data_IF_891382829143
#
_entry.id   IF_891382829143
#
_cell.length_a   1.000
_cell.length_b   1.000
_cell.length_c   1.000
_cell.angle_alpha   90.00
_cell.angle_beta   90.00
_cell.angle_gamma   90.00
#
_symmetry.space_group_name_H-M   'P 1'
#
loop_
_entity.id
_entity.type
_entity.pdbx_description
1 polymer ?
#
# COMPACT_ATOMS: atom_id res chain seq x y z
N UNK A 1 -16.39 9.02 -9.96
CA UNK A 1 -15.19 8.60 -9.25
C UNK A 1 -16.00 6.86 -8.72
N UNK A 2 -15.48 6.06 -9.59
CA UNK A 2 -15.20 4.53 -8.97
C UNK A 2 -15.85 3.93 -7.94
N UNK A 3 -16.87 4.13 -6.87
CA UNK A 3 -16.29 3.50 -5.62
C UNK A 3 -16.82 1.84 -5.48
N UNK A 4 -15.76 1.32 -4.97
CA UNK A 4 -16.07 -0.21 -5.23
C UNK A 4 -16.01 -0.53 -3.67
N UNK A 5 -16.47 0.15 -2.80
CA UNK A 5 -16.97 0.21 -1.29
C UNK A 5 -17.57 -1.03 -0.84
N UNK A 6 -18.66 -0.61 -1.76
CA UNK A 6 -19.79 -1.66 -1.66
C UNK A 6 -19.65 -3.27 -1.71
N UNK A 7 -18.62 -3.34 -2.70
CA UNK A 7 -18.03 -4.77 -3.23
C UNK A 7 -17.21 -4.95 -2.18
N UNK A 8 -16.47 -4.29 -1.61
CA UNK A 8 -15.54 -4.56 -0.80
C UNK A 8 -16.15 -4.89 0.71
N UNK A 9 -17.29 -4.21 0.90
CA UNK A 9 -18.33 -4.51 2.20
C UNK A 9 -19.20 -6.21 2.02
N UNK A 10 -19.44 -6.34 0.72
CA UNK A 10 -19.86 -7.96 0.32
C UNK A 10 -19.11 -8.93 0.67
N UNK A 11 -17.40 -8.73 1.05
CA UNK A 11 -16.48 -9.86 1.03
C UNK A 11 -16.60 -9.51 3.00
N UNK A 12 -15.95 -8.12 2.83
CA UNK A 12 -15.06 -8.41 4.20
C UNK A 12 -15.84 -7.91 5.60
N UNK A 13 -17.48 -7.17 5.36
CA UNK A 13 -17.67 -6.56 6.51
C UNK A 13 -18.42 -7.40 7.17
N UNK A 14 -18.42 -7.62 8.94
CA UNK A 14 -19.14 -8.54 9.57
C UNK A 14 -20.53 -7.84 9.89
N UNK A 15 -21.54 -9.14 9.65
CA UNK A 15 -21.40 -10.53 9.49
C UNK A 15 -21.41 -11.37 8.61
N UNK A 16 -22.02 -10.35 7.94
CA UNK A 16 -22.39 -11.38 6.72
C UNK A 16 -21.33 -10.87 5.05
N UNK A 17 -20.60 -10.38 5.23
CA UNK A 17 -19.18 -10.99 4.39
C UNK A 17 -18.85 -12.17 4.44
N UNK A 18 -18.40 -12.45 2.80
CA UNK A 18 -17.90 -13.74 2.03
C UNK A 18 -16.99 -14.32 3.18
N UNK A 19 -15.84 -13.50 3.69
CA UNK A 19 -14.68 -14.44 4.78
C UNK A 19 -15.53 -14.36 5.70
N UNK A 20 -16.74 -13.61 6.44
CA UNK A 20 -17.36 -14.04 8.08
C UNK A 20 -18.17 -15.53 7.56
N UNK A 21 -18.47 -15.87 6.59
CA UNK A 21 -19.56 -16.74 6.12
C UNK A 21 -18.42 -18.21 6.23
N UNK A 22 -17.05 -17.91 5.38
CA UNK A 22 -16.57 -18.67 5.22
C UNK A 22 -15.54 -19.44 6.54
N UNK A 23 -16.01 -18.30 8.10
CA UNK A 23 -14.83 -18.36 9.14
C UNK A 23 -15.88 -18.89 9.46
N UNK A 24 -17.49 -18.82 9.38
CA UNK A 24 -18.48 -19.47 10.89
C UNK A 24 -18.38 -20.60 10.04
N UNK A 25 -18.39 -21.24 8.89
CA UNK A 25 -18.62 -22.53 8.17
C UNK A 25 -17.40 -23.72 8.69
N UNK A 26 -15.85 -23.03 8.82
CA UNK A 26 -14.85 -23.43 9.31
C UNK A 26 -14.88 -23.49 10.69
N UNK A 27 -15.44 -22.84 11.81
CA UNK A 27 -15.96 -22.76 13.18
C UNK A 27 -16.51 -23.81 13.41
N UNK A 28 -17.97 -23.90 12.64
CA UNK A 28 -18.52 -25.34 12.99
C UNK A 28 -18.76 -25.89 12.58
N UNK A 29 -17.96 -26.43 11.13
CA UNK A 29 -17.82 -27.88 10.44
C UNK A 29 -18.35 -27.91 9.15
N UNK A 30 -19.18 -26.84 9.04
CA UNK A 30 -20.67 -26.93 7.90
C UNK A 30 -19.76 -27.71 6.74
N UNK A 31 -20.81 -28.04 6.00
CA UNK A 31 -20.91 -28.71 4.69
C UNK A 31 -20.74 -27.26 3.62
N UNK A 32 -19.48 -27.94 2.19
CA UNK A 32 -19.98 -26.79 1.66
C UNK A 32 -21.31 -26.53 0.90
N UNK A 33 -22.04 -27.19 0.69
CA UNK A 33 -23.42 -27.04 0.51
C UNK A 33 -24.61 -25.92 1.54
N UNK A 34 -23.87 -26.17 2.52
CA UNK A 34 -24.69 -25.21 3.69
C UNK A 34 -24.22 -23.76 3.57
N UNK A 35 -22.49 -23.79 3.26
CA UNK A 35 -22.09 -22.67 2.91
C UNK A 35 -22.14 -21.74 1.38
N UNK A 36 -23.53 -22.59 0.54
CA UNK A 36 -23.93 -22.18 -0.50
C UNK A 36 -24.74 -21.66 -0.43
N UNK A 37 -25.74 -22.06 0.33
CA UNK A 37 -26.60 -21.82 1.08
C UNK A 37 -27.04 -20.54 1.09
N UNK A 38 -25.93 -20.16 2.43
CA UNK A 38 -25.67 -18.90 3.11
C UNK A 38 -25.57 -17.93 2.15
N UNK A 39 -24.81 -18.47 1.19
CA UNK A 39 -24.56 -17.32 0.13
C UNK A 39 -25.42 -16.80 -0.53
N UNK A 40 -26.44 -17.80 -1.06
CA UNK A 40 -26.92 -17.79 -2.35
C UNK A 40 -28.47 -16.73 -1.40
N UNK A 41 -28.75 -16.61 0.22
CA UNK A 41 -29.95 -16.20 1.22
C UNK A 41 -29.64 -15.09 1.17
N UNK A 42 -28.13 -14.27 1.18
CA UNK A 42 -27.62 -13.05 1.69
C UNK A 42 -28.24 -12.59 -0.06
N UNK A 43 -28.51 -12.88 -1.14
CA UNK A 43 -28.74 -12.02 -2.54
C UNK A 43 -27.83 -10.68 -2.52
N UNK A 44 -26.28 -11.55 -2.36
CA UNK A 44 -25.51 -9.69 -2.71
C UNK A 44 -25.45 -9.65 -4.47
N UNK A 45 -25.35 -8.48 -4.83
CA UNK A 45 -25.29 -8.48 -5.97
C UNK A 45 -23.59 -8.66 -6.42
N UNK A 46 -22.96 -8.70 -5.91
CA UNK A 46 -21.61 -8.96 -6.00
C UNK A 46 -20.90 -10.92 -6.02
N UNK A 47 -22.08 -11.33 -5.20
CA UNK A 47 -21.49 -12.72 -5.03
C UNK A 47 -22.63 -13.35 -5.50
N UNK A 48 -22.40 -14.37 -6.26
CA UNK A 48 -23.98 -15.16 -6.84
C UNK A 48 -23.25 -16.52 -6.80
N UNK A 49 -24.38 -17.59 -6.66
CA UNK A 49 -24.44 -18.81 -6.78
C UNK A 49 -23.73 -18.84 -8.46
N UNK A 50 -22.85 -19.69 -9.28
CA UNK A 50 -22.41 -20.18 -10.66
C UNK A 50 -22.85 -21.79 -10.85
N UNK A 51 -22.73 -22.69 -9.52
CA UNK A 51 -22.95 -24.29 -9.88
C UNK A 51 -22.85 -24.57 -8.59
N UNK A 52 -23.43 -25.70 -8.26
CA UNK A 52 -23.57 -26.24 -6.67
C UNK A 52 -22.58 -26.81 -6.09
N UNK A 53 -21.36 -26.22 -6.82
CA UNK A 53 -20.00 -26.19 -6.23
C UNK A 53 -19.31 -24.85 -6.43
N UNK A 54 -19.58 -23.89 -7.06
CA UNK A 54 -19.26 -22.59 -7.55
C UNK A 54 -20.19 -21.32 -7.16
N UNK A 55 -19.18 -20.27 -6.94
CA UNK A 55 -19.87 -19.15 -7.05
C UNK A 55 -18.92 -17.94 -7.88
N UNK A 56 -19.53 -16.85 -7.99
CA UNK A 56 -18.68 -16.23 -8.72
C UNK A 56 -19.08 -14.51 -8.31
N UNK A 57 -17.91 -14.35 -8.15
CA UNK A 57 -17.72 -13.27 -7.43
C UNK A 57 -17.36 -11.60 -8.41
N UNK A 58 -18.24 -10.71 -8.90
CA UNK A 58 -17.70 -9.58 -9.23
C UNK A 58 -16.75 -8.62 -8.54
N UNK A 59 -15.74 -8.45 -9.21
CA UNK A 59 -14.60 -7.44 -8.98
C UNK A 59 -14.67 -6.26 -10.24
N UNK A 60 -13.57 -5.43 -9.40
CA UNK A 60 -13.40 -4.34 -10.18
C UNK A 60 -13.45 -4.09 -11.95
N UNK A 61 -12.36 -5.38 -12.28
CA UNK A 61 -11.96 -6.21 -12.99
C UNK A 61 -12.56 -7.31 -13.97
N UNK A 62 -13.82 -7.46 -13.66
CA UNK A 62 -14.73 -8.60 -14.33
C UNK A 62 -15.02 -9.84 -13.16
N UNK A 63 -15.55 -10.65 -13.64
CA UNK A 63 -16.68 -11.41 -12.75
C UNK A 63 -15.11 -12.70 -12.66
N UNK A 64 -15.28 -13.31 -11.61
CA UNK A 64 -14.10 -14.37 -11.40
C UNK A 64 -15.53 -15.48 -10.77
N UNK A 65 -14.88 -17.13 -11.29
CA UNK A 65 -15.61 -17.68 -10.77
C UNK A 65 -14.99 -18.46 -10.08
N UNK A 66 -15.59 -18.94 -8.68
CA UNK A 66 -14.33 -19.47 -7.54
C UNK A 66 -14.97 -20.87 -7.25
N UNK A 67 -14.17 -22.15 -7.34
CA UNK A 67 -15.02 -23.28 -6.92
C UNK A 67 -14.65 -23.04 -5.47
N UNK A 68 -15.40 -23.56 -4.75
CA UNK A 68 -15.78 -23.06 -3.39
C UNK A 68 -15.50 -24.48 -2.53
N UNK A 69 -15.50 -25.63 -3.23
CA UNK A 69 -14.51 -27.15 -2.59
C UNK A 69 -13.26 -26.81 -1.80
N UNK A 70 -13.04 -27.40 -0.78
CA UNK A 70 -11.47 -26.92 0.30
C UNK A 70 -11.91 -25.75 1.12
N UNK A 71 -12.74 -24.95 0.85
CA UNK A 71 -12.57 -23.68 0.95
C UNK A 71 -12.59 -23.95 2.69
N UNK A 72 -13.43 -24.21 3.42
CA UNK A 72 -13.25 -24.59 4.75
C UNK A 72 -11.95 -24.99 5.47
N UNK A 73 -11.45 -26.10 4.49
CA UNK A 73 -10.27 -27.13 5.07
C UNK A 73 -8.89 -26.14 4.85
N UNK A 74 -8.85 -25.13 3.73
CA UNK A 74 -7.82 -24.32 3.82
C UNK A 74 -8.00 -23.13 4.68
N UNK A 75 -9.07 -22.55 4.92
CA UNK A 75 -9.36 -21.64 5.77
C UNK A 75 -9.25 -21.92 7.41
N UNK A 76 -9.29 -23.19 7.56
CA UNK A 76 -8.41 -23.47 8.86
C UNK A 76 -7.13 -23.24 9.24
N UNK A 77 -6.27 -23.41 8.50
CA UNK A 77 -4.78 -23.07 8.74
C UNK A 77 -4.70 -24.41 10.23
N UNK A 78 -4.95 -25.26 10.30
CA UNK A 78 -4.89 -26.29 11.37
C UNK A 78 -3.53 -27.03 11.31
N UNK A 79 -2.49 -26.75 12.39
CA UNK A 79 -1.79 -27.88 12.79
C UNK A 79 -1.68 -28.76 14.05
N UNK A 80 -1.74 -29.41 14.32
CA UNK A 80 -1.96 -30.35 15.28
C UNK A 80 -1.72 -30.25 16.16
N UNK A 81 -1.93 -29.76 17.57
CA UNK A 81 -1.37 -29.30 18.80
C UNK A 81 0.30 -30.74 19.09
N UNK A 82 -0.37 -31.93 19.02
CA UNK A 82 0.71 -32.96 18.84
C UNK A 82 1.95 -32.86 18.11
N UNK A 83 1.72 -32.39 17.06
CA UNK A 83 2.51 -31.86 16.12
C UNK A 83 3.25 -30.93 16.26
N UNK A 84 2.69 -29.91 16.73
CA UNK A 84 3.50 -28.51 17.47
C UNK A 84 4.28 -28.87 18.91
N UNK A 85 3.86 -29.72 19.73
CA UNK A 85 4.23 -30.00 20.59
C UNK A 85 6.10 -30.83 20.48
N UNK A 86 5.68 -32.29 19.83
CA UNK A 86 6.81 -33.01 18.78
C UNK A 86 7.88 -32.01 18.31
N UNK A 87 7.46 -30.78 17.24
CA UNK A 87 8.60 -29.80 17.12
C UNK A 87 9.49 -28.59 18.25
N UNK A 88 8.66 -29.21 19.49
CA UNK A 88 9.13 -28.05 20.21
C UNK A 88 10.15 -29.02 21.22
N UNK A 89 10.23 -30.42 20.92
CA UNK A 89 11.20 -31.07 21.35
C UNK A 89 11.99 -31.73 20.74
N UNK A 90 12.14 -31.03 19.63
CA UNK A 90 13.18 -31.14 18.62
C UNK A 90 15.14 -31.44 18.93
N UNK A 91 15.73 -31.72 18.51
CA UNK A 91 17.02 -30.89 18.74
C UNK A 91 18.15 -29.96 18.18
N UNK A 92 17.23 -29.82 17.21
CA UNK A 92 17.68 -28.40 16.59
C UNK A 92 17.07 -27.45 17.15
N UNK A 93 17.55 -26.20 17.29
CA UNK A 93 17.75 -25.17 18.51
C UNK A 93 16.74 -24.28 17.68
N UNK A 94 16.84 -24.25 16.56
CA UNK A 94 16.02 -23.07 15.46
C UNK A 94 14.69 -23.72 14.80
N UNK A 95 14.49 -24.75 15.32
CA UNK A 95 12.96 -25.51 15.52
C UNK A 95 12.45 -25.26 16.91
N UNK A 96 13.06 -25.95 17.74
CA UNK A 96 12.87 -25.52 18.81
C UNK A 96 11.70 -23.82 18.83
N UNK A 97 12.82 -22.81 18.65
CA UNK A 97 12.63 -21.44 18.19
C UNK A 97 11.62 -21.54 17.46
N UNK A 98 11.10 -21.83 16.32
CA UNK A 98 10.09 -21.31 15.35
C UNK A 98 8.58 -21.98 16.43
N UNK A 99 8.65 -22.70 17.06
CA UNK A 99 7.44 -23.54 17.60
C UNK A 99 7.36 -23.26 19.15
N UNK A 100 8.16 -22.50 19.86
CA UNK A 100 8.09 -21.51 21.12
C UNK A 100 7.67 -20.34 20.57
N UNK A 101 8.00 -20.06 19.72
CA UNK A 101 7.61 -18.06 19.54
C UNK A 101 6.00 -18.17 19.54
N UNK A 102 5.40 -17.14 19.89
CA UNK A 102 3.83 -16.91 19.53
C UNK A 102 3.84 -16.08 18.29
N UNK A 103 2.24 -15.85 17.95
CA UNK A 103 1.79 -15.56 16.60
C UNK A 103 1.55 -13.90 16.98
N UNK A 104 1.60 -13.18 16.15
CA UNK A 104 0.91 -11.55 15.96
C UNK A 104 -0.07 -11.71 15.87
N UNK A 105 -0.98 -10.93 16.04
CA UNK A 105 -2.29 -10.63 15.84
C UNK A 105 -2.23 -10.93 14.05
N UNK A 106 -1.54 -10.83 13.09
CA UNK A 106 -1.46 -11.05 11.92
C UNK A 106 -1.51 -12.51 11.56
N UNK A 107 -1.00 -12.99 12.05
CA UNK A 107 -0.50 -15.04 11.98
C UNK A 107 1.12 -14.90 11.89
N UNK A 108 2.01 -13.89 11.55
CA UNK A 108 3.11 -14.17 11.78
C UNK A 108 4.21 -14.63 13.13
N UNK A 109 4.95 -15.27 12.53
CA UNK A 109 5.52 -15.57 13.91
C UNK A 109 6.97 -14.57 14.58
N UNK A 110 6.32 -14.07 15.79
CA UNK A 110 7.36 -13.58 16.32
C UNK A 110 8.53 -13.86 16.48
N UNK A 111 9.81 -13.38 15.53
CA UNK A 111 11.17 -13.81 15.85
C UNK A 111 11.68 -12.74 17.09
N UNK A 112 12.26 -13.36 18.60
CA UNK A 112 13.39 -12.10 18.85
C UNK A 112 14.34 -12.59 18.49
N UNK A 113 15.14 -11.07 17.91
CA UNK A 113 16.42 -11.60 17.38
C UNK A 113 17.70 -11.15 18.33
N UNK A 114 17.32 -10.77 19.09
CA UNK A 114 17.91 -10.76 20.63
C UNK A 114 17.38 -11.87 21.90
N UNK A 115 18.76 -12.43 22.39
CA UNK A 115 18.64 -13.16 23.77
C UNK A 115 18.38 -14.51 23.88
N UNK A 116 19.17 -15.30 23.30
CA UNK A 116 19.07 -16.67 23.87
C UNK A 116 20.19 -17.05 24.53
N UNK A 117 20.28 -16.52 25.77
CA UNK A 117 21.06 -16.80 27.01
C UNK A 117 20.96 -18.57 26.92
N UNK A 118 22.29 -19.26 26.50
CA UNK A 118 22.09 -20.60 26.99
C UNK A 118 22.01 -20.55 28.59
N UNK A 119 20.86 -22.07 29.31
CA UNK A 119 21.55 -22.51 30.39
C UNK A 119 20.91 -23.88 30.46
N UNK A 120 22.30 -24.68 30.81
CA UNK A 120 22.15 -25.93 31.15
C UNK A 120 21.48 -26.71 31.82
N UNK A 121 21.26 -27.85 31.66
CA UNK A 121 20.48 -28.98 32.52
C UNK A 121 19.31 -28.92 33.25
N UNK A 122 18.59 -29.81 32.91
CA UNK A 122 18.00 -30.75 33.77
C UNK A 122 17.29 -30.00 34.81
N UNK A 123 15.62 -29.33 34.23
CA UNK A 123 14.01 -29.56 35.05
C UNK A 123 13.61 -29.20 34.25
N UNK A 124 11.96 -29.95 34.49
CA UNK A 124 11.01 -29.67 32.76
C UNK A 124 11.06 -28.44 32.63
N UNK A 125 11.02 -28.38 31.53
CA UNK A 125 10.79 -27.28 30.68
C UNK A 125 9.66 -26.52 30.32
N UNK A 126 9.00 -25.70 31.47
CA UNK A 126 8.47 -24.93 31.29
C UNK A 126 9.62 -23.45 30.45
N UNK A 127 8.51 -23.67 28.91
CA UNK A 127 9.77 -22.66 28.23
C UNK A 127 8.67 -20.69 28.95
N UNK A 128 9.44 -19.81 29.32
CA UNK A 128 9.09 -19.01 29.76
C UNK A 128 8.19 -18.46 28.15
N UNK A 129 6.96 -18.33 28.18
CA UNK A 129 6.90 -17.64 27.15
C UNK A 129 6.74 -16.17 26.70
N UNK A 130 8.02 -16.05 25.84
CA UNK A 130 7.91 -14.57 25.98
C UNK A 130 6.89 -13.44 26.00
N UNK A 131 7.21 -12.89 27.36
CA UNK A 131 6.25 -11.44 28.03
C UNK A 131 6.61 -10.56 27.54
N UNK A 132 6.64 -10.46 26.15
CA UNK A 132 6.17 -8.54 25.54
C UNK A 132 5.00 -8.82 24.89
N UNK A 133 3.97 -9.28 26.03
CA UNK A 133 2.51 -10.19 25.81
C UNK A 133 1.31 -9.05 26.16
N UNK A 134 1.35 -8.29 24.58
CA UNK A 134 0.40 -7.37 24.27
C UNK A 134 0.02 -7.49 23.08
N UNK A 135 -1.07 -8.50 22.93
CA UNK A 135 -1.85 -8.70 21.95
C UNK A 135 -0.94 -10.15 20.67
N UNK A 136 -0.07 -10.78 21.03
CA UNK A 136 0.30 -12.06 20.72
C UNK A 136 -0.41 -13.48 20.66
N UNK A 137 -0.33 -13.88 20.06
CA UNK A 137 -1.61 -15.45 19.99
C UNK A 137 -0.84 -16.55 19.82
N UNK A 138 -1.35 -17.77 20.44
CA UNK A 138 -0.87 -18.91 20.48
C UNK A 138 -0.68 -20.05 19.56
N UNK A 139 0.35 -20.80 19.31
CA UNK A 139 0.31 -21.41 17.76
C UNK A 139 -0.81 -22.61 18.27
N UNK A 140 -1.36 -22.76 19.40
CA UNK A 140 -2.15 -24.22 19.66
C UNK A 140 -3.49 -23.54 20.17
N UNK A 141 -3.35 -22.37 21.23
CA UNK A 141 -5.04 -22.03 22.01
C UNK A 141 -5.32 -20.63 20.71
N UNK A 142 -6.72 -21.16 20.89
CA UNK A 142 -7.55 -19.91 19.81
C UNK A 142 -6.83 -19.58 18.94
N UNK A 143 -6.35 -20.50 17.53
CA UNK A 143 -6.29 -20.24 16.57
C UNK A 143 -6.86 -19.87 16.04
N UNK A 144 -6.50 -18.63 14.80
CA UNK A 144 -7.46 -17.89 13.92
C UNK A 144 -7.62 -18.68 12.49
N UNK A 145 -8.32 -18.79 12.04
CA UNK A 145 -8.70 -18.63 10.23
C UNK A 145 -7.99 -17.88 9.69
N UNK A 146 -7.09 -18.47 8.63
CA UNK A 146 -6.73 -17.67 7.31
C UNK A 146 -7.25 -15.95 6.77
N UNK A 147 -8.24 -16.47 6.71
CA UNK A 147 -9.38 -15.03 6.76
C UNK A 147 -9.70 -13.83 7.38
N UNK A 148 -9.47 -14.35 9.07
CA UNK A 148 -9.21 -13.23 9.89
C UNK A 148 -7.87 -13.13 10.00
N UNK A 149 -6.77 -13.49 9.88
CA UNK A 149 -5.39 -13.42 9.93
C UNK A 149 -4.85 -12.54 8.47
N UNK A 150 -5.63 -12.46 7.31
CA UNK A 150 -5.96 -11.97 5.96
C UNK A 150 -6.46 -10.44 6.73
N UNK A 151 -7.81 -10.75 6.82
CA UNK A 151 -8.40 -9.23 6.83
C UNK A 151 -7.83 -8.41 8.10
N UNK A 152 -7.09 -9.17 9.17
CA UNK A 152 -6.01 -8.11 9.98
C UNK A 152 -5.16 -7.39 9.12
N UNK A 153 -4.15 -8.43 8.72
CA UNK A 153 -3.19 -7.65 7.81
C UNK A 153 -3.40 -6.34 7.36
N UNK A 154 -4.32 -7.02 5.63
CA UNK A 154 -5.00 -5.65 5.34
C UNK A 154 -5.06 -4.44 6.02
N UNK A 155 -5.76 -4.41 7.12
CA UNK A 155 -6.61 -3.22 7.92
C UNK A 155 -5.22 -2.55 8.54
N UNK A 156 -4.13 -3.40 9.25
CA UNK A 156 -3.29 -2.92 9.21
C UNK A 156 -2.47 -2.12 8.42
N UNK A 157 -2.26 -2.81 7.32
CA UNK A 157 -1.15 -2.31 6.31
C UNK A 157 -2.08 -0.77 5.32
N UNK A 158 -3.39 -0.69 5.47
CA UNK A 158 -4.21 0.22 4.86
C UNK A 158 -3.63 1.59 6.10
N UNK A 159 -3.76 1.12 7.87
CA UNK A 159 -3.79 2.27 8.27
C UNK A 159 -2.23 2.72 8.38
N UNK A 160 -1.05 2.03 8.39
CA UNK A 160 0.30 2.30 8.01
C UNK A 160 0.40 2.81 6.48
N UNK A 161 -0.24 2.86 5.66
CA UNK A 161 -0.41 3.19 4.49
C UNK A 161 -0.90 4.96 4.43
N UNK A 162 -2.32 4.68 5.35
CA UNK A 162 -3.14 6.31 5.32
C UNK A 162 -2.78 6.94 6.29
N UNK A 163 -1.15 6.74 7.42
CA UNK A 163 -0.89 7.30 8.46
C UNK A 163 0.03 8.07 7.55
N UNK A 164 1.17 7.95 6.44
CA UNK A 164 1.56 8.10 5.49
C UNK A 164 3.23 9.08 6.00
N UNK A 165 4.08 8.90 5.29
CA UNK A 165 5.07 9.81 5.43
C UNK A 165 5.44 11.24 5.24
N UNK A 166 4.76 11.77 5.84
CA UNK A 166 4.27 13.50 5.41
C UNK A 166 4.48 13.76 3.80
N UNK A 167 4.55 13.24 2.87
CA UNK A 167 4.82 13.75 1.66
C UNK A 167 3.71 13.11 0.76
N UNK A 168 2.93 11.85 1.21
CA UNK A 168 2.72 11.29 0.70
C UNK A 168 2.09 10.11 0.09
N UNK A 169 1.28 8.97 -0.83
CA UNK A 169 1.88 8.28 -1.22
C UNK A 169 2.07 8.17 -2.19
N UNK A 170 3.15 7.50 -2.99
CA UNK A 170 3.23 7.46 -4.52
C UNK A 170 2.82 6.26 -4.96
N UNK A 171 2.04 6.27 -6.10
CA UNK A 171 1.47 4.73 -6.68
C UNK A 171 2.27 4.47 -8.04
N UNK A 172 3.06 3.64 -7.97
CA UNK A 172 3.77 3.05 -9.31
C UNK A 172 3.22 2.18 -9.63
N UNK A 173 2.51 1.92 -11.02
CA UNK A 173 1.26 0.99 -12.46
C UNK A 173 2.19 0.38 -12.84
N UNK A 174 2.39 -1.19 -13.08
CA UNK A 174 3.14 -1.54 -14.08
C UNK A 174 2.36 -2.38 -14.45
N UNK A 175 2.33 -2.21 -16.04
CA UNK A 175 1.14 -2.59 -17.20
C UNK A 175 2.54 -3.44 -17.79
N UNK A 176 1.74 -4.83 -18.21
CA UNK A 176 1.93 -6.33 -18.93
C UNK A 176 1.45 -5.80 -20.60
N UNK A 177 2.65 -5.78 -21.18
CA UNK A 177 2.42 -5.35 -22.73
C UNK A 177 1.68 -6.79 -23.63
N UNK A 178 2.24 -7.83 -23.02
CA UNK A 178 2.18 -9.10 -23.98
C UNK A 178 2.24 -10.42 -22.69
N UNK A 179 1.35 -11.64 -23.34
CA UNK A 179 0.61 -12.82 -22.41
C UNK A 179 2.00 -13.98 -22.73
N UNK A 180 2.62 -13.64 -23.99
CA UNK A 180 4.04 -14.91 -24.17
C UNK A 180 5.16 -14.39 -23.78
N UNK A 181 5.51 -13.23 -22.76
CA UNK A 181 6.60 -12.81 -22.68
C UNK A 181 7.97 -12.86 -23.87
N UNK A 182 7.53 -12.21 -25.13
CA UNK A 182 7.87 -12.08 -25.95
C UNK A 182 8.23 -10.09 -26.27
N UNK A 183 9.63 -9.85 -25.69
CA UNK A 183 10.35 -9.11 -25.57
C UNK A 183 9.77 -7.72 -26.89
N UNK A 184 9.32 -6.61 -26.78
CA UNK A 184 8.44 -5.50 -27.51
C UNK A 184 7.43 -5.60 -28.25
N UNK A 185 6.71 -7.00 -27.96
CA UNK A 185 5.39 -7.14 -28.36
C UNK A 185 4.44 -6.44 -27.57
N UNK A 186 2.90 -6.29 -28.44
CA UNK A 186 2.16 -5.25 -27.46
C UNK A 186 1.13 -5.66 -28.49
N UNK A 187 0.17 -6.37 -27.20
CA UNK A 187 -1.58 -6.59 -27.37
C UNK A 187 -1.92 -5.32 -26.83
N UNK A 188 -2.83 -4.07 -28.04
CA UNK A 188 -3.32 -3.19 -27.27
C UNK A 188 -4.75 -3.15 -26.68
N UNK A 189 -5.25 -4.42 -27.05
CA UNK A 189 -6.66 -4.44 -25.95
C UNK A 189 -6.38 -4.98 -24.58
N UNK A 190 -5.34 -6.03 -24.58
CA UNK A 190 -5.14 -6.26 -23.48
C UNK A 190 -4.65 -5.18 -22.22
N UNK A 191 -3.58 -4.02 -22.78
CA UNK A 191 -3.24 -2.40 -22.46
C UNK A 191 -4.26 -2.05 -22.65
N UNK A 192 -5.17 -1.99 -22.68
CA UNK A 192 -6.50 -0.94 -22.90
C UNK A 192 -6.94 -1.26 -21.65
N UNK A 193 -7.46 -2.55 -21.49
CA UNK A 193 -8.14 -3.14 -20.42
C UNK A 193 -7.64 -3.16 -19.05
N UNK A 194 -6.14 -3.16 -19.19
CA UNK A 194 -5.53 -2.88 -18.03
C UNK A 194 -5.58 -1.72 -17.26
N UNK A 195 -5.18 -0.59 -18.66
CA UNK A 195 -5.49 0.91 -18.17
C UNK A 195 -7.13 1.41 -17.64
N UNK A 196 -7.94 0.41 -17.77
CA UNK A 196 -9.11 0.32 -17.07
C UNK A 196 -9.33 0.19 -15.98
N UNK A 197 -8.59 -1.11 -15.59
CA UNK A 197 -8.99 -1.62 -14.69
C UNK A 197 -7.70 -1.66 -13.86
N UNK A 198 -6.78 -0.02 -13.48
CA UNK A 198 -5.94 0.17 -13.05
C UNK A 198 -6.77 1.85 -12.44
N UNK A 199 -7.60 2.13 -12.97
CA UNK A 199 -8.28 3.34 -12.88
C UNK A 199 -7.06 4.33 -13.15
N UNK A 200 -6.40 4.19 -13.85
CA UNK A 200 -5.37 5.39 -14.69
C UNK A 200 -6.26 6.26 -15.73
N UNK A 201 -7.32 5.71 -16.40
CA UNK A 201 -7.88 7.02 -17.28
C UNK A 201 -8.69 7.93 -15.63
N UNK A 202 -9.17 7.25 -14.91
CA UNK A 202 -10.58 8.10 -13.69
C UNK A 202 -9.45 8.88 -13.20
N UNK A 203 -8.20 8.37 -12.40
CA UNK A 203 -6.84 8.93 -11.69
C UNK A 203 -6.40 10.38 -12.67
N UNK A 204 -6.49 10.64 -13.65
CA UNK A 204 -5.98 11.56 -15.03
C UNK A 204 -7.38 12.90 -14.96
N UNK A 205 -8.44 12.01 -14.93
CA UNK A 205 -9.37 12.87 -15.76
C UNK A 205 -9.89 13.42 -14.21
N UNK A 206 -10.09 12.69 -12.89
CA UNK A 206 -9.62 13.78 -11.93
C UNK A 206 -8.78 14.89 -11.37
N UNK A 207 -7.00 14.25 -11.63
CA UNK A 207 -6.02 15.29 -11.84
C UNK A 207 -6.57 16.55 -13.01
N UNK A 208 -7.11 16.48 -13.99
CA UNK A 208 -7.41 17.30 -15.35
C UNK A 208 -8.49 18.56 -14.32
N UNK A 209 -8.99 18.15 -13.85
CA UNK A 209 -10.51 18.96 -13.39
C UNK A 209 -10.01 19.31 -11.86
N UNK A 210 -9.18 18.88 -10.89
CA UNK A 210 -8.67 19.37 -9.80
C UNK A 210 -7.48 20.05 -10.13
N UNK A 211 -6.99 20.35 -8.78
CA UNK A 211 -5.72 20.97 -8.86
C UNK A 211 -4.17 20.13 -8.10
N UNK A 212 -3.62 19.30 -9.08
CA UNK A 212 -3.39 18.42 -9.17
C UNK A 212 -1.63 18.74 -7.89
N UNK A 213 -1.47 19.84 -7.97
CA UNK A 213 -0.11 20.07 -6.51
C UNK A 213 -0.58 20.92 -5.68
N UNK A 214 -0.37 20.83 -4.71
CA UNK A 214 -0.77 21.57 -3.38
C UNK A 214 0.93 21.43 -2.53
N UNK A 215 0.86 22.78 -1.84
CA UNK A 215 2.12 22.87 -1.30
C UNK A 215 1.57 24.31 -0.39
N UNK A 216 2.65 24.35 0.88
CA UNK A 216 2.54 25.77 2.06
C UNK A 216 2.99 26.81 1.57
N UNK A 217 2.13 27.92 2.11
CA UNK A 217 2.74 28.95 1.78
C UNK A 217 4.28 29.58 1.86
N UNK A 218 5.00 28.68 2.88
CA UNK A 218 6.39 28.89 2.70
C UNK A 218 7.47 28.15 1.93
N UNK A 219 6.52 26.55 1.38
CA UNK A 219 7.34 25.92 0.65
C UNK A 219 7.24 26.75 -0.94
N UNK A 220 6.01 27.30 -0.85
CA UNK A 220 5.56 28.09 -2.14
C UNK A 220 6.90 29.32 -2.82
N UNK A 221 6.55 30.03 -2.37
CA UNK A 221 7.73 31.64 -2.21
C UNK A 221 8.72 31.03 -1.98
N UNK A 222 9.74 29.98 -1.05
CA UNK A 222 11.17 29.44 -1.42
C UNK A 222 11.06 28.84 -2.51
N UNK A 223 10.38 28.35 -3.00
CA UNK A 223 11.09 27.36 -4.38
C UNK A 223 10.57 28.25 -5.35
N UNK A 224 9.26 29.16 -5.35
CA UNK A 224 8.79 30.04 -6.47
C UNK A 224 9.51 31.52 -6.94
N UNK A 225 9.65 32.24 -5.51
CA UNK A 225 9.83 33.27 -5.52
C UNK A 225 10.98 33.96 -6.77
N UNK A 226 11.60 33.95 -7.32
CA UNK A 226 13.28 33.94 -7.85
C UNK A 226 12.11 33.94 -9.37
N UNK A 227 10.89 33.59 -9.75
CA UNK A 227 10.17 33.16 -10.52
C UNK A 227 9.60 34.90 -11.34
N UNK A 228 9.39 35.34 -10.27
CA UNK A 228 8.35 36.72 -10.23
C UNK A 228 8.74 37.63 -9.35
N UNK A 229 9.75 37.83 -8.84
CA UNK A 229 9.96 38.85 -7.72
C UNK A 229 11.37 39.38 -8.19
N UNK A 230 11.91 40.56 -7.99
CA UNK A 230 13.50 40.31 -8.04
C UNK A 230 14.11 40.00 -7.10
N UNK A 231 15.79 39.82 -7.62
CA UNK A 231 16.64 39.51 -6.45
C UNK A 231 16.44 40.23 -5.00
N UNK A 232 16.68 41.93 -5.46
CA UNK A 232 16.54 42.78 -4.23
C UNK A 232 15.10 42.77 -3.28
N UNK A 233 14.05 42.22 -4.19
CA UNK A 233 12.67 42.47 -3.29
C UNK A 233 12.85 41.60 -2.05
N UNK A 234 12.17 42.04 -1.14
CA UNK A 234 11.82 41.40 0.16
C UNK A 234 10.57 40.87 0.32
N UNK A 235 10.56 39.34 0.51
CA UNK A 235 9.14 39.07 0.27
C UNK A 235 9.12 37.96 1.35
N UNK A 236 7.86 38.68 1.85
CA UNK A 236 7.53 38.23 3.33
C UNK A 236 6.66 36.89 3.05
N UNK A 237 6.79 35.34 3.68
CA UNK A 237 5.59 34.57 3.99
C UNK A 237 4.25 34.84 4.55
N UNK A 238 3.72 35.36 3.01
CA UNK A 238 2.24 35.94 3.46
C UNK A 238 1.62 35.19 2.21
N UNK A 239 0.24 34.95 2.72
CA UNK A 239 -1.33 34.85 1.57
C UNK A 239 -1.01 35.74 0.07
N UNK A 240 -0.61 36.86 0.58
CA UNK A 240 -0.82 37.80 -0.01
C UNK A 240 0.46 37.86 -0.93
N UNK A 241 1.38 37.62 -1.29
CA UNK A 241 2.53 37.62 -1.80
C UNK A 241 2.74 36.47 -2.49
N UNK A 242 2.05 34.94 -1.87
CA UNK A 242 1.60 33.79 -2.75
C UNK A 242 0.89 34.01 -4.14
N UNK A 243 -0.20 34.79 -3.60
CA UNK A 243 -1.12 35.89 -4.49
C UNK A 243 -0.64 36.52 -5.45
N UNK A 244 0.24 37.30 -5.19
CA UNK A 244 1.19 38.06 -6.01
C UNK A 244 1.54 37.30 -7.27
N UNK A 245 2.86 36.83 -6.47
CA UNK A 245 3.65 35.53 -7.43
C UNK A 245 2.56 35.15 -8.71
N UNK A 246 1.72 34.55 -8.40
CA UNK A 246 0.68 34.19 -9.31
C UNK A 246 0.42 34.67 -10.20
N UNK A 247 -0.06 36.17 -10.14
CA UNK A 247 -0.57 37.18 -10.46
C UNK A 247 0.13 37.87 -11.48
N UNK A 248 1.48 37.90 -11.30
CA UNK A 248 2.80 38.20 -11.89
C UNK A 248 2.97 37.22 -12.86
N UNK A 249 2.80 35.84 -12.89
CA UNK A 249 2.98 35.21 -13.58
C UNK A 249 1.99 34.62 -14.49
N UNK A 250 0.81 35.57 -14.47
CA UNK A 250 -0.46 35.28 -15.23
C UNK A 250 -1.20 33.85 -15.41
N UNK A 251 -0.90 33.67 -14.11
CA UNK A 251 -1.09 32.19 -13.86
C UNK A 251 -2.78 31.96 -14.06
N UNK A 252 -3.54 31.12 -14.71
CA UNK A 252 -4.79 30.80 -14.41
C UNK A 252 -5.22 29.48 -13.08
N UNK A 253 -6.17 28.87 -13.32
CA UNK A 253 -6.82 27.82 -12.92
C UNK A 253 -5.63 27.45 -11.52
N UNK A 254 -5.28 28.51 -10.38
CA UNK A 254 -5.31 28.59 -8.99
C UNK A 254 -6.04 28.84 -7.87
N UNK A 255 -6.29 28.37 -6.27
CA UNK A 255 -7.08 28.54 -5.66
C UNK A 255 -6.17 28.58 -4.34
N UNK A 256 -6.32 29.40 -3.74
CA UNK A 256 -5.52 29.61 -2.36
C UNK A 256 -6.60 29.39 -1.53
N UNK A 257 -5.96 28.04 -0.25
CA UNK A 257 -6.96 27.68 1.39
C UNK A 257 -6.26 28.21 1.80
N UNK A 258 -6.71 28.02 3.11
CA UNK A 258 -6.50 28.59 4.45
C UNK A 258 -4.75 28.21 4.78
N UNK A 259 -4.05 27.50 4.37
CA UNK A 259 -2.30 27.29 4.21
C UNK A 259 -1.73 26.66 3.29
N UNK A 260 -2.67 26.56 2.39
CA UNK A 260 -1.92 25.89 1.22
C UNK A 260 -2.53 27.18 -0.18
N UNK A 261 -1.92 26.62 -1.47
CA UNK A 261 -1.96 26.76 -2.32
C UNK A 261 -2.41 25.78 -3.02
N UNK A 262 -3.20 25.75 -4.31
CA UNK A 262 -3.33 24.35 -5.07
C UNK A 262 -3.64 24.93 -6.61
N UNK A 263 -2.66 24.40 -7.27
CA UNK A 263 -2.63 24.76 -8.28
C UNK A 263 -2.29 23.55 -9.42
N UNK A 264 -2.16 23.97 -10.64
CA UNK A 264 -2.08 22.63 -11.93
C UNK A 264 -0.26 22.71 -12.27
N UNK A 265 -0.04 21.44 -12.88
CA UNK A 265 1.19 21.35 -12.64
C UNK A 265 2.54 22.44 -14.20
N UNK A 266 1.82 23.46 -14.18
CA UNK A 266 2.11 24.07 -15.75
C UNK A 266 3.52 25.22 -14.49
N UNK A 267 3.49 25.82 -13.26
CA UNK A 267 4.52 26.49 -12.56
C UNK A 267 5.14 25.42 -12.48
N UNK A 268 5.38 24.54 -11.96
CA UNK A 268 6.40 23.27 -11.54
C UNK A 268 6.99 23.05 -12.82
N UNK A 269 6.65 22.96 -14.69
CA UNK A 269 7.16 23.03 -15.64
C UNK A 269 8.01 24.23 -15.94
N UNK A 270 7.28 25.24 -15.51
CA UNK A 270 7.48 26.74 -15.84
C UNK A 270 9.19 26.73 -14.72
N UNK A 271 9.21 26.42 -13.55
CA UNK A 271 10.08 26.44 -13.01
C UNK A 271 11.16 25.70 -13.33
N UNK A 272 11.14 24.48 -13.85
CA UNK A 272 11.77 23.08 -14.36
C UNK A 272 12.83 23.98 -15.66
N UNK A 273 12.13 24.75 -16.52
CA UNK A 273 12.65 25.47 -17.60
C UNK A 273 13.87 26.47 -17.58
N UNK A 274 13.58 27.27 -16.05
CA UNK A 274 13.92 28.15 -15.45
C UNK A 274 15.48 27.78 -14.73
N UNK A 275 15.16 26.90 -14.25
CA UNK A 275 16.15 26.26 -13.52
C UNK A 275 17.33 25.01 -14.35
N UNK A 276 16.76 24.87 -15.92
CA UNK A 276 17.83 24.04 -16.93
C UNK A 276 18.59 24.93 -17.42
N UNK A 277 18.18 26.55 -17.25
CA UNK A 277 18.68 27.71 -17.71
C UNK A 277 19.88 27.95 -17.43
N UNK A 278 19.78 28.15 -15.80
CA UNK A 278 20.62 28.61 -14.52
C UNK A 278 21.76 27.43 -14.09
N UNK A 279 21.19 26.27 -14.52
CA UNK A 279 22.69 25.31 -14.90
C UNK A 279 23.55 25.28 -16.07
N UNK A 280 22.78 25.70 -17.24
CA UNK A 280 23.78 25.51 -18.30
C UNK A 280 24.81 26.92 -17.95
N UNK A 281 24.12 27.94 -17.18
CA UNK A 281 25.31 29.30 -16.78
C UNK A 281 25.68 28.71 -16.03
N UNK A 282 25.55 28.34 -15.27
CA UNK A 282 26.26 27.49 -13.89
C UNK A 282 27.44 26.88 -14.46
N UNK A 283 27.12 25.87 -15.17
CA UNK A 283 28.16 24.81 -15.84
C UNK A 283 29.46 25.19 -16.82
N UNK A 284 28.97 26.66 -17.45
CA UNK A 284 30.09 27.17 -18.37
C UNK A 284 30.43 28.26 -17.38
N UNK A 285 30.09 28.80 -16.51
CA UNK A 285 31.27 29.56 -15.01
C UNK A 285 32.20 28.29 -14.76
N UNK A 286 31.34 27.59 -14.22
CA UNK A 286 32.46 26.55 -13.73
C UNK A 286 33.77 25.88 -14.59
N UNK A 287 33.44 25.91 -15.69
CA UNK A 287 34.51 25.94 -16.95
C UNK A 287 35.10 26.59 -16.86
N UNK A 288 34.74 28.09 -17.26
CA UNK A 288 35.62 28.91 -17.26
C UNK A 288 36.82 29.80 -16.13
N UNK A 289 35.81 28.94 -14.63
CA UNK A 289 37.19 29.24 -13.13
C UNK A 289 38.09 27.92 -13.70
N UNK A 290 37.52 26.62 -14.08
CA UNK A 290 38.74 25.48 -14.10
C UNK A 290 39.81 26.20 -14.71
N UNK A 291 39.19 26.84 -16.38
CA UNK A 291 40.61 27.14 -17.18
C UNK A 291 41.15 28.05 -16.65
N UNK A 292 40.41 28.76 -15.98
CA UNK A 292 41.60 30.06 -15.04
C UNK A 292 42.85 29.43 -14.22
N UNK A 293 41.83 28.37 -13.02
CA UNK A 293 42.87 27.93 -12.11
C UNK A 293 43.99 27.13 -12.60
N UNK A 294 43.69 26.16 -13.82
CA UNK A 294 44.42 25.80 -14.40
C UNK A 294 45.92 26.29 -15.25
N UNK A 295 45.35 27.59 -15.75
CA UNK A 295 46.33 28.37 -16.32
C UNK A 295 47.21 29.28 -14.97
N UNK A 296 46.91 29.53 -13.64
CA UNK A 296 47.38 30.09 -12.85
C UNK A 296 48.07 29.09 -12.03
N UNK A 297 48.00 28.07 -12.41
CA UNK A 297 49.05 26.87 -11.75
C UNK A 297 49.86 26.10 -12.65
N UNK A 298 49.61 26.61 -13.53
CA UNK A 298 50.96 26.42 -14.77
C UNK A 298 52.55 27.06 -15.03
N UNK A 299 51.93 28.21 -13.72
CA UNK A 299 52.91 29.49 -13.63
C UNK A 299 53.94 29.36 -12.41
#
# INVERSE_FOLDING_TARGET
FYDNRTALDNLLTKPDGLFCIIDDCTRNNFSDSNMLDQITEKKSQFIKMHSNTEISVAHFTGKIIYDVRNFKDTNRDFVPPEMIESLRTSLDETIVLMFTNQLTKSGNLTMAFENVEHKSDAKRRTYALNTLSVGHISQVNNIRTLSANFRHTCLELLKVLSRGFGYGTHFVRCIRADLEYIPRNYHPEMVAQQMRALGVLDTLAGRQKGYSCRISFSEFLRRYQFLAFDFDETVDITKDNCRLLLLRLKMEGWAIGKSKIFYDEYLSRLYEIQVKKVIKVQSMMRAMLAKRKVKKSGK
#
